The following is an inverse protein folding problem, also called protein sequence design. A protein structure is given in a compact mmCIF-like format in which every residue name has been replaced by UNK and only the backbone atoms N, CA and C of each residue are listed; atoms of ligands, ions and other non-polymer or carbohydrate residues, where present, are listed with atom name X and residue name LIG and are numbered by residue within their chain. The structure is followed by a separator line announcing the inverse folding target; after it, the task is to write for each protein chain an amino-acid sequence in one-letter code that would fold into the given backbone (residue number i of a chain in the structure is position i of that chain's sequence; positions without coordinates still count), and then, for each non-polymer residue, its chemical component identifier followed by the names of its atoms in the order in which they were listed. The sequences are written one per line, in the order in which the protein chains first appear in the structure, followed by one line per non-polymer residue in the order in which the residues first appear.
data_IF_292516554648
#
_entry.id   IF_292516554648
#
_cell.length_a   1.000
_cell.length_b   1.000
_cell.length_c   1.000
_cell.angle_alpha   90.00
_cell.angle_beta   90.00
_cell.angle_gamma   90.00
#
_symmetry.space_group_name_H-M   'P 1'
#
loop_
_entity.id
_entity.type
_entity.pdbx_description
1 polymer ?
#
# COMPACT_ATOMS: atom_id res chain seq x y z
N UNK A 1 87.73 -5.56 -6.42
CA UNK A 1 86.85 -5.76 -7.57
C UNK A 1 85.31 -5.89 -6.93
N UNK A 2 84.32 -4.90 -7.65
CA UNK A 2 82.85 -5.28 -7.67
C UNK A 2 82.76 -6.44 -8.54
N UNK A 3 81.45 -7.01 -7.72
CA UNK A 3 80.69 -7.96 -8.51
C UNK A 3 79.11 -8.09 -7.61
N UNK A 4 78.16 -7.22 -8.07
CA UNK A 4 77.00 -7.03 -8.66
C UNK A 4 75.75 -8.15 -8.24
N UNK A 5 75.15 -7.33 -7.93
CA UNK A 5 73.49 -7.55 -7.45
C UNK A 5 72.56 -8.30 -8.30
N UNK A 6 72.45 -9.08 -7.56
CA UNK A 6 71.37 -10.69 -7.97
C UNK A 6 69.99 -10.15 -7.77
N UNK A 7 69.39 -10.20 -8.62
CA UNK A 7 67.80 -9.86 -8.51
C UNK A 7 67.40 -10.56 -9.39
N UNK A 8 66.53 -11.63 -9.11
CA UNK A 8 65.31 -12.47 -10.11
C UNK A 8 65.22 -13.79 -8.92
N UNK A 9 63.69 -13.72 -9.18
CA UNK A 9 62.50 -14.64 -8.86
C UNK A 9 61.35 -14.41 -8.35
N UNK A 10 60.70 -13.28 -9.30
CA UNK A 10 59.51 -13.91 -9.88
C UNK A 10 58.34 -14.67 -9.49
N UNK A 11 57.08 -13.82 -9.16
CA UNK A 11 55.97 -13.86 -8.94
C UNK A 11 55.55 -14.56 -9.91
N UNK A 12 55.61 -16.34 -9.75
CA UNK A 12 54.53 -16.79 -10.82
C UNK A 12 53.11 -16.46 -10.91
N UNK A 13 52.56 -15.71 -11.55
CA UNK A 13 51.09 -15.04 -11.72
C UNK A 13 50.72 -16.42 -12.54
N UNK A 14 49.93 -17.44 -11.92
CA UNK A 14 48.93 -18.38 -12.81
C UNK A 14 48.45 -17.26 -13.74
N UNK A 15 49.05 -17.70 -14.94
CA UNK A 15 48.40 -17.08 -16.33
C UNK A 15 47.16 -18.08 -16.58
N UNK A 16 46.11 -17.65 -16.20
CA UNK A 16 44.51 -17.89 -15.89
C UNK A 16 44.39 -18.46 -17.78
N UNK A 17 44.02 -19.41 -18.34
CA UNK A 17 43.27 -19.97 -19.61
C UNK A 17 42.76 -18.99 -20.24
N UNK A 18 42.92 -17.92 -21.31
CA UNK A 18 41.61 -17.00 -22.57
C UNK A 18 40.69 -17.71 -22.38
N UNK A 19 40.34 -19.37 -22.24
CA UNK A 19 38.66 -19.89 -22.37
C UNK A 19 37.99 -19.33 -21.01
N UNK A 20 38.84 -19.51 -20.08
CA UNK A 20 38.39 -19.40 -18.22
C UNK A 20 37.59 -18.00 -18.46
N UNK A 21 38.51 -17.23 -18.65
CA UNK A 21 38.11 -15.65 -18.52
C UNK A 21 37.04 -15.11 -19.15
N UNK A 22 36.98 -16.20 -20.73
CA UNK A 22 35.76 -15.35 -21.38
C UNK A 22 34.19 -16.53 -20.52
N UNK A 23 34.48 -17.75 -20.17
CA UNK A 23 33.48 -18.23 -18.99
C UNK A 23 32.99 -17.60 -17.98
N UNK A 24 33.90 -16.82 -17.28
CA UNK A 24 33.85 -16.18 -16.33
C UNK A 24 33.20 -14.71 -16.67
N UNK A 25 33.65 -14.19 -17.85
CA UNK A 25 32.84 -12.83 -18.04
C UNK A 25 31.26 -12.61 -18.64
N UNK A 26 31.13 -14.25 -19.21
CA UNK A 26 29.77 -15.03 -19.79
C UNK A 26 28.76 -14.80 -18.79
N UNK A 27 29.26 -15.76 -17.69
CA UNK A 27 28.80 -16.08 -16.24
C UNK A 27 28.19 -14.87 -15.23
N UNK A 28 29.21 -13.82 -15.73
CA UNK A 28 29.12 -12.06 -14.78
C UNK A 28 28.37 -11.88 -15.42
N UNK A 29 28.31 -11.17 -17.11
CA UNK A 29 27.01 -10.78 -17.60
C UNK A 29 25.69 -11.44 -17.48
N UNK A 30 25.51 -12.90 -17.76
CA UNK A 30 24.15 -13.27 -17.33
C UNK A 30 24.04 -13.37 -16.21
N UNK A 31 24.86 -12.98 -14.82
CA UNK A 31 24.24 -13.05 -13.65
C UNK A 31 24.09 -11.85 -13.40
N UNK A 32 24.73 -10.45 -14.11
CA UNK A 32 24.17 -9.09 -14.26
C UNK A 32 22.74 -8.89 -15.37
N UNK A 33 22.22 -9.88 -15.97
CA UNK A 33 21.22 -9.99 -16.72
C UNK A 33 20.18 -10.55 -15.77
N UNK A 34 20.30 -11.42 -14.77
CA UNK A 34 19.39 -12.16 -14.33
C UNK A 34 19.37 -11.20 -12.81
N UNK A 35 20.25 -10.18 -12.65
CA UNK A 35 19.90 -9.31 -11.84
C UNK A 35 18.87 -8.10 -12.20
N UNK A 36 19.73 -7.56 -13.11
CA UNK A 36 18.47 -6.89 -13.92
C UNK A 36 17.22 -6.82 -13.94
N UNK A 37 16.63 -8.07 -14.46
CA UNK A 37 15.20 -8.76 -14.42
C UNK A 37 14.13 -8.88 -13.43
N UNK A 38 14.34 -7.39 -12.51
CA UNK A 38 13.86 -7.41 -11.15
C UNK A 38 13.19 -5.68 -11.06
N UNK A 39 12.70 -5.40 -12.30
CA UNK A 39 12.10 -3.93 -12.26
C UNK A 39 10.62 -4.32 -12.14
N UNK A 40 10.29 -5.10 -10.53
CA UNK A 40 9.12 -4.59 -10.21
C UNK A 40 8.79 -3.28 -10.16
N UNK A 41 8.09 -2.82 -11.48
CA UNK A 41 7.28 -2.02 -11.37
C UNK A 41 6.47 -0.94 -9.86
N UNK A 42 6.80 -0.74 -9.31
CA UNK A 42 6.43 -0.04 -7.96
C UNK A 42 5.50 0.85 -8.49
N UNK A 43 4.59 0.72 -8.59
CA UNK A 43 3.19 1.62 -8.64
C UNK A 43 2.90 2.35 -7.98
N UNK A 44 3.79 3.87 -7.49
CA UNK A 44 3.55 4.20 -6.45
C UNK A 44 1.53 4.31 -6.19
N UNK A 45 1.50 4.00 -5.07
CA UNK A 45 0.13 3.92 -5.23
C UNK A 45 -0.82 5.53 -4.84
N UNK A 46 -0.18 6.37 -4.08
CA UNK A 46 -0.54 7.63 -3.65
C UNK A 46 -0.77 8.72 -4.98
N UNK A 47 0.27 8.14 -6.15
CA UNK A 47 -0.29 9.04 -7.58
C UNK A 47 -1.28 7.90 -8.10
N UNK A 48 -0.69 6.93 -8.50
CA UNK A 48 -2.67 6.43 -8.73
C UNK A 48 -3.87 6.83 -8.38
N UNK A 49 -3.73 6.42 -6.92
CA UNK A 49 -4.90 6.21 -6.51
C UNK A 49 -4.88 7.47 -5.08
N UNK A 50 -4.44 8.32 -4.80
CA UNK A 50 -4.13 9.44 -4.00
C UNK A 50 -5.88 9.77 -2.74
N UNK A 51 -5.36 9.46 -1.10
CA UNK A 51 -6.29 9.62 -0.59
C UNK A 51 -7.14 11.11 -0.77
N UNK A 52 -8.62 11.04 -1.00
CA UNK A 52 -9.10 12.15 -1.54
C UNK A 52 -10.40 12.12 -1.60
N UNK A 53 -10.71 11.17 -2.50
CA UNK A 53 -12.58 11.18 -2.95
C UNK A 53 -12.78 9.89 -2.47
N UNK A 54 -13.81 10.27 -1.43
CA UNK A 54 -15.15 8.63 -1.01
C UNK A 54 -15.02 7.90 -2.10
N UNK A 55 -15.20 6.62 -1.86
CA UNK A 55 -15.56 5.60 -2.77
C UNK A 55 -16.70 5.57 -2.68
N UNK A 56 -18.14 4.88 -3.81
CA UNK A 56 -19.24 4.34 -3.50
C UNK A 56 -19.08 3.37 -2.77
N UNK A 57 -20.20 2.71 -1.93
CA UNK A 57 -20.06 1.34 -1.48
C UNK A 57 -21.29 0.76 -0.73
N UNK A 58 -22.04 -0.30 -1.33
CA UNK A 58 -23.31 -1.19 -0.98
C UNK A 58 -23.13 -1.50 0.56
N UNK A 59 -23.83 -0.98 1.30
CA UNK A 59 -24.48 -1.60 2.33
C UNK A 59 -25.89 -2.11 2.79
N UNK A 60 -25.64 -3.65 3.59
CA UNK A 60 -27.26 -3.88 3.36
C UNK A 60 -27.42 -2.89 4.75
N UNK A 61 -28.95 -2.96 4.54
CA UNK A 61 -29.74 -2.08 5.51
C UNK A 61 -29.53 -2.90 6.74
N UNK A 62 -30.24 -4.05 7.13
CA UNK A 62 -29.82 -4.28 8.23
C UNK A 62 -29.06 -4.74 8.92
N UNK A 63 -27.59 -4.59 8.31
CA UNK A 63 -26.07 -4.71 9.06
C UNK A 63 -26.29 -3.28 9.53
N UNK A 64 -26.63 -1.87 8.60
CA UNK A 64 -26.20 -0.68 9.01
C UNK A 64 -27.03 -0.11 10.11
N UNK A 65 -28.48 -0.91 10.39
CA UNK A 65 -29.18 -0.69 11.35
C UNK A 65 -29.30 -1.71 12.64
N UNK A 66 -28.02 -2.79 12.51
CA UNK A 66 -27.86 -3.52 13.84
C UNK A 66 -28.64 -4.50 13.81
N UNK A 67 -30.05 -4.98 12.83
CA UNK A 67 -30.89 -5.79 12.84
C UNK A 67 -30.42 -6.84 12.04
N UNK A 68 -31.93 -8.02 12.38
CA UNK A 68 -31.52 -9.92 11.72
C UNK A 68 -31.63 -9.49 10.02
N UNK A 69 -31.18 -10.62 9.43
CA UNK A 69 -30.80 -10.22 7.96
C UNK A 69 -32.03 -10.93 7.37
N UNK A 70 -33.11 -11.35 8.31
CA UNK A 70 -34.03 -12.29 8.00
C UNK A 70 -35.11 -10.82 7.72
N UNK A 71 -35.30 -9.94 8.14
CA UNK A 71 -35.92 -8.54 8.54
C UNK A 71 -35.96 -8.28 7.10
N UNK A 72 -37.04 -8.13 6.59
CA UNK A 72 -37.67 -7.46 4.83
C UNK A 72 -37.56 -6.13 4.99
N UNK A 73 -36.58 -5.35 4.38
CA UNK A 73 -36.21 -4.51 4.15
C UNK A 73 -36.25 -3.91 2.41
N UNK A 74 -36.69 -3.20 2.46
CA UNK A 74 -36.95 -2.26 0.69
C UNK A 74 -35.92 -0.90 0.73
N UNK A 75 -35.45 -0.43 -0.32
CA UNK A 75 -34.23 -1.45 -0.79
C UNK A 75 -33.54 -2.62 0.34
N UNK A 76 -32.92 -2.82 -0.59
CA UNK A 76 -31.92 -4.26 0.90
C UNK A 76 -30.57 -3.56 1.22
N UNK A 77 -30.37 -2.90 -0.12
CA UNK A 77 -29.37 -2.21 0.18
C UNK A 77 -28.77 -0.65 -0.08
N UNK A 78 -28.18 -0.12 0.06
CA UNK A 78 -27.66 1.72 0.08
C UNK A 78 -26.29 1.95 -0.10
N UNK A 79 -26.43 2.60 -1.02
CA UNK A 79 -24.94 3.11 -0.99
C UNK A 79 -24.67 4.45 -0.14
N UNK A 80 -23.63 4.47 0.48
CA UNK A 80 -22.61 5.91 1.22
C UNK A 80 -21.18 5.57 0.62
N UNK A 81 -20.70 6.80 0.71
CA UNK A 81 -19.82 7.31 0.27
C UNK A 81 -18.62 6.73 1.58
N UNK A 82 -17.35 6.46 1.66
CA UNK A 82 -16.37 6.29 2.57
C UNK A 82 -14.97 6.64 1.93
N UNK A 83 -14.11 6.83 3.08
CA UNK A 83 -12.50 7.42 2.90
C UNK A 83 -11.74 5.80 3.14
N UNK A 84 -12.30 4.65 3.42
CA UNK A 84 -11.88 3.99 4.05
C UNK A 84 -11.12 3.09 2.68
N UNK A 85 -10.08 2.73 2.48
CA UNK A 85 -9.64 2.27 1.25
C UNK A 85 -9.70 3.05 -0.02
N UNK A 86 -10.45 3.95 0.59
CA UNK A 86 -10.54 4.70 -1.32
C UNK A 86 -9.25 5.17 -2.10
N UNK A 87 -7.97 5.41 -1.18
CA UNK A 87 -6.72 5.76 -2.19
C UNK A 87 -5.38 5.37 -0.61
N UNK A 88 -4.67 5.99 -1.22
CA UNK A 88 -3.27 4.97 -0.41
C UNK A 88 -2.47 6.53 -0.06
N UNK A 89 -1.78 6.36 0.99
CA UNK A 89 -0.80 7.16 1.95
C UNK A 89 0.67 6.83 1.45
N UNK A 90 1.39 7.63 1.70
CA UNK A 90 3.05 7.84 1.60
C UNK A 90 3.61 7.31 2.95
N UNK A 91 2.60 7.41 3.90
CA UNK A 91 3.99 7.31 5.27
C UNK A 91 2.18 5.53 6.11
N UNK A 92 2.85 4.59 6.33
CA UNK A 92 2.57 3.86 6.69
C UNK A 92 1.70 3.80 8.06
N UNK A 93 2.14 5.10 8.86
CA UNK A 93 1.48 5.16 9.81
C UNK A 93 0.11 6.51 9.83
N UNK A 94 -0.09 6.40 8.81
CA UNK A 94 -1.26 7.38 8.05
C UNK A 94 -2.36 6.25 7.41
N UNK A 95 -3.50 6.58 7.47
CA UNK A 95 -4.77 5.79 6.84
C UNK A 95 -5.42 6.77 6.31
N UNK A 96 -6.04 6.42 5.04
CA UNK A 96 -6.78 7.10 4.63
C UNK A 96 -8.76 7.35 5.57
N UNK A 97 -8.75 8.29 5.51
CA UNK A 97 -9.67 8.77 7.14
C UNK A 97 -10.63 10.17 6.38
N UNK A 98 -12.04 10.13 6.53
CA UNK A 98 -12.83 11.24 6.72
C UNK A 98 -12.17 12.87 7.28
N UNK A 99 -11.77 13.74 6.47
CA UNK A 99 -11.80 14.88 6.45
C UNK A 99 -13.35 15.88 6.40
N UNK A 100 -13.84 15.39 5.74
CA UNK A 100 -14.79 16.14 6.04
C UNK A 100 -16.65 14.96 5.82
N UNK A 101 -17.72 15.21 6.92
CA UNK A 101 -18.61 14.38 6.30
C UNK A 101 -19.73 15.05 6.02
N UNK A 102 -20.78 14.51 6.03
CA UNK A 102 -23.10 15.14 6.07
C UNK A 102 -23.61 14.03 6.63
N UNK A 103 -24.23 14.38 6.85
CA UNK A 103 -25.66 13.38 7.56
C UNK A 103 -26.27 13.34 6.12
N UNK A 104 -26.75 12.13 5.50
CA UNK A 104 -28.03 11.66 4.82
C UNK A 104 -28.93 11.18 4.88
N UNK A 105 -30.03 11.58 4.65
CA UNK A 105 -32.01 11.21 4.99
C UNK A 105 -32.18 10.26 3.79
N UNK A 106 -32.20 9.13 5.31
CA UNK A 106 -32.33 7.49 3.67
C UNK A 106 -33.83 7.22 4.35
N UNK A 107 -34.86 6.86 3.38
CA UNK A 107 -36.40 6.55 2.94
C UNK A 107 -35.81 4.58 2.93
N UNK A 108 -36.88 3.96 3.85
CA UNK A 108 -36.84 2.29 3.67
C UNK A 108 -38.23 2.16 4.28
N UNK A 109 -38.35 0.70 3.26
CA UNK A 109 -39.67 0.14 4.29
C UNK A 109 -39.55 -0.86 4.85
N UNK A 110 -40.00 -1.37 5.93
CA UNK A 110 -39.66 -2.03 6.80
C UNK A 110 -41.08 -2.71 7.32
N UNK A 111 -41.44 -4.05 6.76
CA UNK A 111 -42.31 -4.75 7.21
C UNK A 111 -44.01 -3.70 6.63
N UNK A 112 -43.39 -3.22 5.40
CA UNK A 112 -44.89 -2.25 4.83
C UNK A 112 -44.48 -0.94 5.06
N UNK A 113 -43.61 -0.55 6.41
CA UNK A 113 -44.17 0.75 6.74
C UNK A 113 -42.71 1.59 5.94
N UNK A 114 -42.67 2.43 5.49
CA UNK A 114 -42.14 3.83 5.14
C UNK A 114 -41.36 4.32 6.65
N UNK A 115 -40.26 4.44 6.54
CA UNK A 115 -39.51 4.83 7.90
C UNK A 115 -37.60 5.84 7.09
N UNK A 116 -37.29 6.39 8.52
CA UNK A 116 -36.05 7.44 7.78
C UNK A 116 -35.02 7.23 8.99
N UNK A 117 -34.11 7.39 8.50
CA UNK A 117 -32.77 7.28 9.15
C UNK A 117 -31.70 7.81 8.66
N UNK A 118 -31.13 8.35 9.38
CA UNK A 118 -29.62 9.33 9.01
C UNK A 118 -28.65 8.72 9.13
N UNK A 119 -27.70 8.61 8.26
CA UNK A 119 -26.52 7.89 7.97
C UNK A 119 -25.29 8.99 7.45
N UNK A 120 -24.01 8.49 7.97
CA UNK A 120 -23.09 9.64 7.51
C UNK A 120 -22.74 9.40 6.57
N UNK A 121 -22.30 10.42 5.85
CA UNK A 121 -21.63 10.26 4.30
C UNK A 121 -20.14 11.30 4.48
N UNK A 122 -19.14 9.67 4.05
CA UNK A 122 -18.40 11.22 3.17
C UNK A 122 -18.21 11.95 2.43
N UNK A 123 -17.75 13.32 2.60
CA UNK A 123 -17.29 14.07 1.20
C UNK A 123 -16.02 14.32 1.17
N UNK A 124 -15.50 14.43 1.90
CA UNK A 124 -13.65 14.55 1.61
C UNK A 124 -12.86 13.59 2.66
N UNK A 125 -11.69 13.19 2.03
CA UNK A 125 -10.86 12.46 2.58
C UNK A 125 -9.51 12.74 3.18
N UNK A 126 -8.23 12.45 3.58
CA UNK A 126 -6.92 12.52 3.99
C UNK A 126 -6.15 11.87 4.39
N UNK A 127 -5.32 11.61 4.20
CA UNK A 127 -4.05 11.00 5.12
C UNK A 127 -3.85 11.06 6.49
N UNK A 128 -4.40 11.00 7.73
CA UNK A 128 -4.66 10.88 8.72
C UNK A 128 -3.77 10.14 9.78
N UNK A 129 -3.19 10.44 11.38
CA UNK A 129 -2.54 9.13 11.89
C UNK A 129 -4.48 8.52 12.62
N UNK A 130 -4.36 7.22 12.94
CA UNK A 130 -5.13 6.45 13.61
C UNK A 130 -5.39 7.05 15.63
N UNK A 131 -6.16 7.34 16.04
CA UNK A 131 -6.55 7.72 17.42
C UNK A 131 -5.25 7.06 18.32
N UNK A 132 -5.14 5.92 17.84
CA UNK A 132 -4.71 4.75 18.79
C UNK A 132 -3.25 4.57 18.72
N UNK A 133 -2.74 5.16 17.11
CA UNK A 133 -0.76 5.42 17.52
C UNK A 133 -1.20 6.77 17.62
N UNK A 134 -2.01 7.85 17.29
CA UNK A 134 -1.86 9.28 18.19
C UNK A 134 -1.41 9.47 19.60
N UNK A 135 -2.36 8.22 20.18
CA UNK A 135 -2.23 8.29 22.22
C UNK A 135 -0.97 7.47 22.26
N UNK A 136 -0.26 6.90 21.44
CA UNK A 136 1.22 5.90 22.27
C UNK A 136 2.67 6.67 21.56
N UNK A 137 2.04 7.84 20.58
CA UNK A 137 3.03 8.46 20.10
C UNK A 137 3.27 9.89 21.36
N UNK A 138 2.29 10.18 21.65
CA UNK A 138 2.22 11.37 22.89
C UNK A 138 3.00 10.81 23.92
N UNK A 139 2.64 9.25 24.31
CA UNK A 139 3.02 8.47 25.52
C UNK A 139 4.66 8.41 25.44
N UNK A 140 5.31 8.41 24.38
CA UNK A 140 6.45 7.79 24.25
C UNK A 140 7.46 9.00 24.33
N UNK A 141 6.45 10.29 23.62
CA UNK A 141 6.70 11.61 23.77
C UNK A 141 7.02 12.45 25.55
N UNK A 142 6.23 11.34 26.60
CA UNK A 142 6.59 11.78 28.17
C UNK A 142 7.62 11.60 28.74
#
# INVERSE_FOLDING_TARGET
MRKQRDTSGVRDAVEMPRQLRALTLVLFVLVLDLKEGRREIQLDCEAVMPCRAPQPRAYRISELLGKDQLASFRPNMVILHRCDNSGCCNDKTLICLPLSTEEVNMSYYHSGRLRYRYFTNHTECSCQMTREIQERTRSVKR
#
